data_IF_301462852990
#
_entry.id   IF_301462852990
#
_cell.length_a   1.000
_cell.length_b   1.000
_cell.length_c   1.000
_cell.angle_alpha   90.00
_cell.angle_beta   90.00
_cell.angle_gamma   90.00
#
_symmetry.space_group_name_H-M   'P 1'
#
loop_
_entity.id
_entity.type
_entity.pdbx_description
1 polymer ?
#
# COMPACT_ATOMS: atom_id res chain seq x y z
N UNK A 1 7.03 22.52 15.67
CA UNK A 1 8.30 21.66 15.30
C UNK A 1 7.61 20.72 13.88
N UNK A 2 8.12 20.85 13.27
CA UNK A 2 7.60 19.89 12.26
C UNK A 2 7.76 18.30 12.48
N UNK A 3 6.63 17.72 12.69
CA UNK A 3 6.57 16.19 13.33
C UNK A 3 6.18 15.80 11.68
N UNK A 4 7.51 15.85 10.91
CA UNK A 4 7.03 14.84 10.07
C UNK A 4 6.97 13.09 10.56
N UNK A 5 5.76 12.93 10.24
CA UNK A 5 5.39 11.26 10.06
C UNK A 5 6.85 11.10 9.57
N UNK A 6 7.51 9.69 10.30
CA UNK A 6 8.29 8.87 9.75
C UNK A 6 7.37 7.97 8.52
N UNK A 7 8.64 8.57 7.30
CA UNK A 7 7.71 7.76 6.20
C UNK A 7 6.93 6.24 6.39
N UNK A 8 6.03 6.05 5.78
CA UNK A 8 5.71 4.68 6.36
C UNK A 8 6.52 3.15 6.21
N UNK A 9 7.50 3.35 5.85
CA UNK A 9 8.33 2.42 5.28
C UNK A 9 9.46 2.45 5.94
N UNK A 10 9.47 3.40 6.98
CA UNK A 10 10.56 4.03 7.51
C UNK A 10 11.23 3.11 8.95
N UNK A 11 11.99 2.02 9.18
CA UNK A 11 12.30 1.32 10.16
C UNK A 11 13.36 1.73 11.13
N UNK A 12 13.85 1.45 12.08
CA UNK A 12 14.58 1.74 13.49
C UNK A 12 16.05 0.64 12.30
N UNK A 13 15.37 -0.30 11.89
CA UNK A 13 16.92 -0.93 11.12
C UNK A 13 17.53 -0.26 9.71
N UNK A 14 16.45 0.14 8.80
CA UNK A 14 17.06 0.86 7.79
C UNK A 14 17.78 2.51 8.27
N UNK A 15 17.52 2.70 9.15
CA UNK A 15 18.31 3.77 9.72
C UNK A 15 19.27 3.21 10.46
N UNK A 16 19.52 2.39 11.01
CA UNK A 16 20.75 1.99 11.15
C UNK A 16 21.96 1.35 10.13
N UNK A 17 21.39 0.57 9.49
CA UNK A 17 21.90 0.56 7.74
C UNK A 17 22.39 1.32 7.28
N UNK A 18 21.74 2.38 6.64
CA UNK A 18 21.66 3.84 6.37
C UNK A 18 22.74 4.31 6.99
N UNK A 19 23.19 4.42 8.08
CA UNK A 19 24.13 5.46 9.21
C UNK A 19 25.33 4.56 9.20
N UNK A 20 25.38 2.99 8.67
CA UNK A 20 26.59 2.42 8.48
C UNK A 20 27.12 2.27 7.34
N UNK A 21 26.00 2.35 5.66
CA UNK A 21 26.24 2.86 4.75
C UNK A 21 27.55 4.04 4.22
N UNK A 22 26.65 5.23 5.51
CA UNK A 22 27.34 6.47 5.19
C UNK A 22 28.87 6.55 5.61
N UNK A 23 29.18 5.23 6.83
CA UNK A 23 29.78 5.75 7.49
C UNK A 23 31.12 4.99 6.54
N UNK A 24 30.81 3.89 6.34
CA UNK A 24 31.25 2.94 4.69
C UNK A 24 31.97 3.82 3.80
N UNK A 25 30.85 4.55 2.92
CA UNK A 25 30.83 5.40 2.22
C UNK A 25 32.04 6.52 2.38
N UNK A 26 31.99 6.71 3.36
CA UNK A 26 33.04 7.75 4.11
C UNK A 26 34.50 7.15 3.94
N UNK A 27 34.82 5.95 4.88
CA UNK A 27 36.17 5.54 4.76
C UNK A 27 36.35 5.27 2.90
N UNK A 28 35.84 4.67 2.13
CA UNK A 28 36.13 4.46 1.06
C UNK A 28 36.44 5.79 0.31
N UNK A 29 35.87 6.87 0.44
CA UNK A 29 36.34 7.99 -0.04
C UNK A 29 37.47 8.32 0.68
N UNK A 30 37.73 8.19 2.02
CA UNK A 30 39.24 9.10 2.46
C UNK A 30 40.20 7.58 1.87
N UNK A 31 39.97 6.87 1.96
CA UNK A 31 40.75 5.65 1.12
C UNK A 31 41.35 5.24 -0.49
N UNK A 32 40.57 6.50 -1.23
CA UNK A 32 41.04 6.69 -2.65
C UNK A 32 42.65 6.64 -2.81
N UNK A 33 43.28 5.87 -3.49
CA UNK A 33 45.08 5.79 -3.91
C UNK A 33 45.23 5.56 -2.46
N UNK A 34 44.89 4.64 -1.89
CA UNK A 34 45.36 3.99 -0.38
C UNK A 34 45.22 2.44 -1.04
N UNK A 35 46.31 1.31 -0.29
CA UNK A 35 45.99 0.06 -0.38
C UNK A 35 45.30 -0.73 0.13
N UNK A 36 44.22 -0.60 0.77
CA UNK A 36 43.22 -0.76 1.52
C UNK A 36 41.86 -0.39 1.13
N UNK A 37 41.48 0.84 -0.13
CA UNK A 37 40.83 1.31 -0.84
C UNK A 37 39.61 -0.27 -1.76
N UNK A 38 40.58 -0.90 -2.59
CA UNK A 38 39.39 -1.87 -2.93
C UNK A 38 38.74 -2.98 -1.78
N UNK A 39 39.49 -3.30 -0.43
CA UNK A 39 38.59 -4.35 0.26
C UNK A 39 37.73 -3.15 0.65
N UNK A 40 37.82 -1.83 1.55
CA UNK A 40 36.84 -0.98 1.61
C UNK A 40 35.67 -0.83 0.97
N UNK A 41 36.25 -0.99 -0.62
CA UNK A 41 34.69 -0.79 -2.11
C UNK A 41 33.77 -2.28 -1.69
N UNK A 42 34.55 -3.16 -1.15
CA UNK A 42 33.58 -4.24 -0.96
C UNK A 42 33.20 -4.32 -0.25
N UNK A 43 33.30 -3.96 1.13
CA UNK A 43 32.73 -3.73 2.26
C UNK A 43 31.31 -3.00 2.32
N UNK A 44 32.05 -1.37 1.41
CA UNK A 44 30.85 -0.73 1.15
C UNK A 44 29.46 -1.37 0.48
N UNK A 45 30.06 -2.05 -0.19
CA UNK A 45 29.27 -2.35 -1.73
C UNK A 45 27.98 -3.32 -1.25
N UNK A 46 28.50 -4.32 0.00
CA UNK A 46 27.85 -5.58 0.76
C UNK A 46 26.99 -4.40 1.57
N UNK A 47 27.71 -3.63 2.53
CA UNK A 47 26.66 -2.81 3.66
C UNK A 47 25.55 -1.71 2.50
N UNK A 48 25.79 -1.43 1.24
CA UNK A 48 24.91 -0.85 0.37
C UNK A 48 23.79 -1.35 -0.10
N UNK A 49 24.08 -2.83 -0.41
CA UNK A 49 23.24 -4.07 -0.76
C UNK A 49 21.94 -4.20 0.52
N UNK A 50 22.55 -4.60 1.57
CA UNK A 50 21.83 -5.02 2.60
C UNK A 50 20.80 -3.86 2.95
N UNK A 51 21.42 -2.78 2.61
CA UNK A 51 20.55 -1.26 2.75
C UNK A 51 19.42 -1.02 1.61
N UNK A 52 19.98 -1.22 0.64
CA UNK A 52 18.67 -1.31 -0.57
C UNK A 52 17.93 -2.75 -0.39
N UNK A 53 18.40 -3.82 0.13
CA UNK A 53 17.38 -5.09 0.57
C UNK A 53 16.57 -4.36 1.64
N UNK A 54 16.75 -4.25 2.51
CA UNK A 54 15.75 -4.03 3.92
C UNK A 54 14.77 -2.69 3.42
N UNK A 55 15.46 -1.48 2.64
CA UNK A 55 14.36 -0.59 2.21
C UNK A 55 13.20 -1.48 0.89
N UNK A 56 13.50 -2.39 0.21
CA UNK A 56 13.03 -2.96 -0.73
C UNK A 56 11.64 -3.86 -0.02
N UNK A 57 12.27 -4.35 1.28
CA UNK A 57 11.65 -5.34 1.94
C UNK A 57 10.62 -4.90 2.80
N UNK A 58 11.16 -3.74 3.23
CA UNK A 58 9.87 -2.67 4.34
C UNK A 58 8.66 -2.39 3.14
N UNK A 59 9.34 -1.55 2.24
CA UNK A 59 8.13 -0.60 1.21
C UNK A 59 7.49 -2.16 0.64
N UNK A 60 7.76 -3.72 0.57
CA UNK A 60 6.81 -4.49 -0.13
C UNK A 60 6.28 -4.99 1.18
N UNK A 61 6.59 -4.73 2.56
CA UNK A 61 5.51 -5.40 3.96
C UNK A 61 4.89 -4.18 3.95
N UNK A 62 5.13 -2.62 3.86
CA UNK A 62 3.98 -2.03 4.25
C UNK A 62 2.98 -1.59 2.99
N UNK A 63 3.20 -2.17 1.79
CA UNK A 63 2.25 -2.20 0.50
C UNK A 63 1.34 -3.24 0.76
N UNK A 64 1.78 -4.64 1.51
CA UNK A 64 1.08 -5.94 1.67
C UNK A 64 0.04 -5.19 2.51
N UNK A 65 0.58 -5.14 4.14
CA UNK A 65 -0.11 -4.40 5.31
C UNK A 65 -1.31 -3.29 4.69
N UNK A 66 -0.89 -2.21 3.85
CA UNK A 66 -1.91 -1.21 3.21
C UNK A 66 -3.28 -1.88 2.20
N UNK A 67 -2.95 -3.16 1.59
CA UNK A 67 -4.01 -3.86 0.90
C UNK A 67 -4.77 -4.45 1.73
N UNK A 68 -4.26 -5.00 2.93
CA UNK A 68 -4.93 -6.06 3.87
C UNK A 68 -6.01 -5.21 4.61
N UNK A 69 -5.28 -3.92 4.61
CA UNK A 69 -6.20 -2.45 5.54
C UNK A 69 -7.48 -2.38 4.24
N UNK A 70 -7.44 -2.12 3.01
CA UNK A 70 -8.38 -2.06 2.22
C UNK A 70 -9.71 -2.93 2.93
N UNK A 71 -9.39 -4.30 2.92
CA UNK A 71 -10.16 -5.36 3.20
C UNK A 71 -11.06 -5.23 4.61
N UNK A 72 -10.55 -4.77 5.13
CA UNK A 72 -11.48 -4.15 6.54
C UNK A 72 -12.03 -2.73 6.64
N UNK A 73 -11.11 -2.05 6.30
CA UNK A 73 -11.44 -0.62 6.10
C UNK A 73 -11.51 -0.11 4.88
N UNK A 74 -12.24 0.24 3.53
CA UNK A 74 -12.25 0.47 2.53
C UNK A 74 -12.00 2.32 2.41
N UNK A 75 -12.55 2.91 3.10
CA UNK A 75 -12.54 4.06 3.18
C UNK A 75 -11.21 4.70 4.61
N UNK A 76 -10.78 3.96 5.23
CA UNK A 76 -9.80 4.17 6.11
C UNK A 76 -8.25 4.66 5.19
N UNK A 77 -7.07 5.08 5.76
CA UNK A 77 -5.76 5.00 5.22
C UNK A 77 -5.61 4.51 3.77
N UNK A 78 -5.96 3.01 2.73
CA UNK A 78 -6.10 3.05 2.11
C UNK A 78 -6.44 4.07 0.75
N UNK A 79 -7.66 4.20 1.13
CA UNK A 79 -8.19 5.80 0.61
C UNK A 79 -8.02 6.64 1.21
N UNK A 80 -7.66 7.16 1.88
CA UNK A 80 -6.55 8.87 2.01
C UNK A 80 -5.40 8.78 1.44
N UNK A 81 -4.73 7.57 1.30
CA UNK A 81 -3.56 7.37 0.48
C UNK A 81 -3.37 7.68 -1.11
N UNK A 82 -4.53 7.02 -1.64
CA UNK A 82 -5.22 7.40 -3.06
C UNK A 82 -5.81 8.52 -3.16
N UNK A 83 -6.53 9.31 -2.38
CA UNK A 83 -7.07 10.87 -2.21
C UNK A 83 -5.88 11.83 -2.66
N UNK A 84 -5.06 11.51 -1.72
CA UNK A 84 -3.78 12.39 -1.48
C UNK A 84 -2.99 12.42 -2.93
N UNK A 85 -2.89 11.41 -3.11
CA UNK A 85 -2.41 11.43 -5.16
C UNK A 85 -3.20 11.82 -6.01
N UNK A 86 -4.13 11.81 -5.61
CA UNK A 86 -5.80 12.37 -6.96
C UNK A 86 -5.59 13.56 -6.40
N UNK A 87 -5.15 13.89 -5.42
CA UNK A 87 -5.68 15.82 -4.91
C UNK A 87 -5.17 16.70 -6.36
N UNK A 88 -4.07 16.42 -7.02
CA UNK A 88 -3.77 17.35 -8.16
C UNK A 88 -4.71 17.13 -9.45
N UNK A 89 -5.78 16.17 -9.10
CA UNK A 89 -6.38 15.97 -10.27
C UNK A 89 -7.90 17.02 -10.11
N UNK A 90 -8.23 17.70 -11.40
CA UNK A 90 -9.70 18.37 -11.21
C UNK A 90 -10.81 17.38 -10.99
N UNK A 91 -11.32 17.23 -9.87
CA UNK A 91 -12.84 16.56 -9.75
C UNK A 91 -13.63 16.80 -10.27
N UNK A 92 -14.19 15.84 -11.67
CA UNK A 92 -15.32 16.93 -12.46
C UNK A 92 -16.56 17.32 -11.43
N UNK A 93 -16.73 18.66 -11.91
CA UNK A 93 -17.29 19.47 -11.07
C UNK A 93 -18.99 19.72 -11.99
N UNK A 94 -18.97 19.28 -12.41
CA UNK A 94 -20.09 19.75 -13.09
C UNK A 94 -20.83 18.29 -13.68
N UNK A 95 -22.14 18.44 -13.46
CA UNK A 95 -23.35 17.19 -13.40
C UNK A 95 -23.19 16.27 -14.83
N UNK A 96 -23.13 17.15 -16.03
CA UNK A 96 -23.17 16.13 -17.36
C UNK A 96 -21.92 15.33 -17.44
N UNK A 97 -20.48 16.13 -17.08
CA UNK A 97 -19.32 15.67 -16.98
C UNK A 97 -19.54 14.51 -15.97
N UNK A 98 -20.01 14.49 -14.69
CA UNK A 98 -20.68 13.59 -13.75
C UNK A 98 -21.12 11.99 -14.54
N UNK A 99 -22.76 12.56 -15.43
CA UNK A 99 -23.24 11.90 -15.99
C UNK A 99 -22.48 10.58 -16.92
N UNK A 100 -21.72 11.44 -17.79
CA UNK A 100 -21.04 10.78 -18.41
C UNK A 100 -20.00 9.72 -17.96
N UNK A 101 -19.06 9.81 -16.95
CA UNK A 101 -18.62 9.48 -16.59
C UNK A 101 -19.06 8.06 -15.66
N UNK A 102 -20.47 8.17 -14.82
CA UNK A 102 -21.14 7.29 -14.37
C UNK A 102 -21.85 6.15 -15.67
N UNK A 103 -21.99 6.42 -16.58
CA UNK A 103 -22.33 5.80 -17.44
C UNK A 103 -21.01 4.87 -18.26
N UNK A 104 -20.17 5.36 -18.39
CA UNK A 104 -19.14 4.79 -18.64
C UNK A 104 -18.77 3.58 -17.86
N UNK A 105 -18.62 4.20 -16.63
CA UNK A 105 -17.58 3.21 -15.50
C UNK A 105 -18.84 2.28 -14.76
N UNK A 106 -20.21 2.52 -14.93
CA UNK A 106 -20.94 1.56 -14.50
C UNK A 106 -22.30 1.46 -15.63
N UNK A 107 -21.96 0.48 -16.98
CA UNK A 107 -22.82 1.18 -18.42
C UNK A 107 -24.36 0.26 -17.56
N UNK A 108 -25.25 0.93 -18.32
CA UNK A 108 -26.62 0.05 -18.15
C UNK A 108 -26.56 -1.69 -18.23
N UNK A 109 -26.87 -2.25 -17.25
CA UNK A 109 -26.63 -3.80 -17.23
C UNK A 109 -28.51 -3.95 -17.91
N UNK A 110 -29.02 -4.94 -18.92
CA UNK A 110 -30.25 -5.48 -19.06
C UNK A 110 -30.88 -5.47 -17.76
N UNK A 111 -32.08 -5.95 -17.60
CA UNK A 111 -32.90 -5.91 -16.49
C UNK A 111 -32.48 -7.51 -16.15
N UNK A 112 -31.49 -8.16 -15.19
CA UNK A 112 -31.89 -9.43 -14.80
C UNK A 112 -33.00 -9.72 -14.08
N UNK A 113 -33.62 -10.58 -14.68
CA UNK A 113 -34.85 -11.24 -14.08
C UNK A 113 -34.87 -12.05 -12.99
N UNK A 114 -34.89 -11.53 -12.10
CA UNK A 114 -34.77 -12.27 -11.05
C UNK A 114 -35.50 -13.16 -11.09
N UNK A 115 -35.45 -14.65 -11.02
CA UNK A 115 -36.37 -15.42 -10.75
C UNK A 115 -36.89 -15.70 -9.67
N UNK A 116 -37.19 -15.23 -8.96
CA UNK A 116 -37.98 -15.28 -7.66
C UNK A 116 -38.31 -16.79 -8.01
N UNK A 117 -37.59 -17.79 -7.58
CA UNK A 117 -38.39 -19.33 -7.35
C UNK A 117 -38.77 -19.13 -6.06
N UNK A 118 -40.69 -18.98 -6.71
CA UNK A 118 -41.25 -19.15 -5.42
C UNK A 118 -41.34 -20.89 -5.29
N UNK A 119 -39.75 -21.32 -3.89
CA UNK A 119 -40.58 -21.98 -3.61
C UNK A 119 -41.94 -22.46 -2.97
N UNK A 120 -42.28 -22.97 -3.73
CA UNK A 120 -43.87 -23.47 -3.12
C UNK A 120 -43.54 -23.77 -1.76
N UNK A 121 -44.45 -22.96 -0.48
CA UNK A 121 -44.22 -22.87 0.37
C UNK A 121 -44.64 -24.42 0.97
N UNK A 122 -43.03 -25.18 1.17
CA UNK A 122 -42.76 -26.52 2.20
C UNK A 122 -43.55 -26.32 3.65
N UNK A 123 -44.53 -26.36 3.71
CA UNK A 123 -44.96 -26.03 4.92
C UNK A 123 -44.37 -26.12 6.13
N UNK A 124 -44.01 -25.35 6.68
CA UNK A 124 -42.73 -24.94 7.74
C UNK A 124 -43.48 -25.85 8.84
N UNK A 125 -43.00 -26.70 9.32
CA UNK A 125 -43.99 -27.01 10.28
C UNK A 125 -44.13 -27.10 11.70
N UNK A 126 -45.24 -26.77 12.39
CA UNK A 126 -45.33 -25.92 14.05
C UNK A 126 -43.87 -25.99 14.60
N UNK A 127 -43.34 -25.31 15.16
CA UNK A 127 -42.48 -25.58 15.78
C UNK A 127 -43.20 -25.88 17.58
N UNK A 128 -42.91 -27.04 18.24
CA UNK A 128 -43.46 -27.39 19.37
C UNK A 128 -43.41 -26.74 19.98
N UNK A 129 -43.93 -26.24 21.23
CA UNK A 129 -43.46 -25.40 22.47
C UNK A 129 -43.71 -26.42 23.72
N UNK A 130 -42.57 -26.37 23.92
CA UNK A 130 -42.53 -27.21 24.95
C UNK A 130 -43.50 -27.06 26.30
N UNK A 131 -43.98 -27.46 27.08
CA UNK A 131 -44.59 -27.54 28.06
C UNK A 131 -44.25 -28.30 28.91
#
# INVERSE_FOLDING_TARGET
GNRHLPVYWWSEDIKKLRAESLRARRQVQRARGKPCFLELEVVFKEIRRNLRKAIDDSKKRCWIELIEEVNNDPWGRPYKVVMDKLNGYQQPTFPDQLERIVKVLFPTQEPFEYHVEHEEEEMIPPIPTKS
#
